data_IF_104519771354
#
_entry.id   IF_104519771354
#
_cell.length_a   1.000
_cell.length_b   1.000
_cell.length_c   1.000
_cell.angle_alpha   90.00
_cell.angle_beta   90.00
_cell.angle_gamma   90.00
#
_symmetry.space_group_name_H-M   'P 1'
#
loop_
_entity.id
_entity.type
_entity.pdbx_description
1 polymer ?
#
# COMPACT_ATOMS: atom_id res chain seq x y z
N UNK A 1 -35.57 -75.36 -64.27
CA UNK A 1 -36.84 -73.97 -64.53
C UNK A 1 -36.41 -72.90 -63.84
N UNK A 2 -36.52 -72.58 -62.92
CA UNK A 2 -36.52 -71.79 -61.85
C UNK A 2 -35.09 -70.87 -61.97
N UNK A 3 -34.22 -71.65 -61.70
CA UNK A 3 -32.46 -70.75 -62.24
C UNK A 3 -32.37 -70.18 -63.44
N UNK A 4 -33.23 -70.40 -64.94
CA UNK A 4 -33.27 -69.40 -65.90
C UNK A 4 -33.73 -68.36 -66.00
N UNK A 5 -35.08 -68.15 -64.98
CA UNK A 5 -35.97 -67.11 -65.62
C UNK A 5 -35.60 -65.99 -64.44
N UNK A 6 -35.07 -66.37 -63.17
CA UNK A 6 -34.30 -65.01 -62.78
C UNK A 6 -33.26 -64.43 -63.28
N UNK A 7 -32.43 -64.87 -64.12
CA UNK A 7 -31.51 -64.15 -64.83
C UNK A 7 -31.74 -62.90 -65.60
N UNK A 8 -30.97 -61.89 -65.40
CA UNK A 8 -31.04 -60.55 -65.70
C UNK A 8 -30.71 -59.98 -67.22
N UNK A 9 -30.19 -60.87 -68.01
CA UNK A 9 -30.34 -61.24 -69.46
C UNK A 9 -31.13 -62.40 -70.15
N UNK A 10 -32.43 -62.48 -69.61
CA UNK A 10 -33.07 -63.57 -69.58
C UNK A 10 -33.91 -63.62 -71.46
N UNK A 11 -33.81 -64.80 -72.11
CA UNK A 11 -33.88 -64.47 -73.51
C UNK A 11 -35.68 -65.40 -73.77
N UNK A 12 -36.50 -65.15 -73.68
CA UNK A 12 -37.77 -66.17 -73.89
C UNK A 12 -37.72 -67.28 -75.07
N UNK A 13 -37.10 -66.83 -75.93
CA UNK A 13 -36.96 -67.57 -76.77
C UNK A 13 -35.98 -68.61 -77.50
N UNK A 14 -34.77 -68.39 -76.55
CA UNK A 14 -33.78 -69.18 -76.54
C UNK A 14 -34.24 -70.52 -75.22
N UNK A 15 -35.03 -69.79 -74.23
CA UNK A 15 -35.60 -71.13 -73.45
C UNK A 15 -36.92 -71.87 -73.46
N UNK A 16 -37.72 -71.37 -74.63
CA UNK A 16 -38.76 -71.79 -75.22
C UNK A 16 -38.22 -73.26 -76.10
N UNK A 17 -36.96 -72.85 -77.25
CA UNK A 17 -36.17 -73.71 -77.62
C UNK A 17 -35.54 -74.74 -77.04
N UNK A 18 -35.19 -74.48 -75.93
CA UNK A 18 -34.68 -75.38 -75.14
C UNK A 18 -35.72 -76.61 -74.41
N UNK A 19 -36.87 -76.08 -74.02
CA UNK A 19 -37.80 -76.46 -73.90
C UNK A 19 -38.29 -77.61 -74.28
N UNK A 20 -38.73 -77.06 -75.94
CA UNK A 20 -39.32 -77.84 -76.76
C UNK A 20 -38.19 -78.23 -77.93
N UNK A 21 -37.10 -78.80 -77.06
CA UNK A 21 -36.41 -79.51 -78.51
C UNK A 21 -36.43 -80.54 -79.22
N UNK A 22 -37.98 -81.09 -79.15
CA UNK A 22 -38.18 -82.23 -80.20
C UNK A 22 -39.64 -82.25 -80.17
N UNK A 23 -40.01 -82.84 -81.09
CA UNK A 23 -41.43 -82.68 -81.74
C UNK A 23 -42.43 -83.27 -80.68
N UNK A 24 -42.11 -84.61 -79.92
CA UNK A 24 -42.28 -85.42 -79.31
C UNK A 24 -42.65 -84.87 -77.85
N UNK A 25 -41.90 -83.57 -77.43
CA UNK A 25 -41.82 -82.93 -76.41
C UNK A 25 -43.20 -81.64 -76.46
N UNK A 26 -43.46 -81.47 -77.63
CA UNK A 26 -44.60 -80.46 -77.51
C UNK A 26 -46.04 -81.33 -76.77
N UNK A 27 -46.14 -82.24 -76.72
CA UNK A 27 -47.63 -83.18 -75.60
C UNK A 27 -47.27 -82.90 -74.25
N UNK A 28 -46.39 -81.91 -74.04
CA UNK A 28 -45.57 -81.47 -72.21
C UNK A 28 -46.33 -79.64 -72.55
N UNK A 29 -46.67 -79.19 -73.55
CA UNK A 29 -46.53 -77.72 -73.57
C UNK A 29 -47.61 -77.46 -72.92
N UNK A 30 -49.02 -78.33 -72.21
CA UNK A 30 -50.17 -77.75 -71.96
C UNK A 30 -49.13 -78.31 -70.35
N UNK A 31 -48.74 -78.59 -69.74
CA UNK A 31 -48.21 -78.69 -68.71
C UNK A 31 -46.97 -78.16 -68.12
N UNK A 32 -46.28 -77.72 -69.21
CA UNK A 32 -45.14 -76.12 -69.09
C UNK A 32 -45.50 -75.45 -68.60
N UNK A 33 -46.97 -75.03 -69.79
CA UNK A 33 -48.02 -73.67 -69.47
C UNK A 33 -48.43 -73.66 -68.31
N UNK A 34 -49.09 -74.69 -67.59
CA UNK A 34 -49.81 -74.54 -66.22
C UNK A 34 -48.56 -74.68 -65.25
N UNK A 35 -47.51 -74.74 -65.40
CA UNK A 35 -46.25 -74.45 -64.52
C UNK A 35 -46.22 -73.14 -64.34
N UNK A 36 -45.84 -72.44 -65.55
CA UNK A 36 -45.46 -70.66 -65.75
C UNK A 36 -46.90 -69.67 -65.21
N UNK A 37 -48.23 -70.49 -65.62
CA UNK A 37 -49.31 -70.21 -64.59
C UNK A 37 -49.12 -70.02 -62.89
N UNK A 38 -48.89 -71.01 -62.92
CA UNK A 38 -48.70 -71.33 -61.26
C UNK A 38 -47.11 -70.34 -61.08
N UNK A 39 -46.28 -70.35 -61.15
CA UNK A 39 -45.14 -69.35 -61.35
C UNK A 39 -45.05 -68.05 -61.20
N UNK A 40 -46.08 -67.43 -62.36
CA UNK A 40 -46.62 -66.43 -62.64
C UNK A 40 -47.58 -66.09 -61.38
N UNK A 41 -48.86 -66.56 -60.94
CA UNK A 41 -49.80 -66.97 -60.02
C UNK A 41 -48.70 -66.55 -58.39
N UNK A 42 -48.06 -67.27 -58.40
CA UNK A 42 -47.16 -66.96 -56.92
C UNK A 42 -46.45 -66.24 -56.82
N UNK A 43 -45.40 -65.30 -58.27
CA UNK A 43 -45.17 -64.20 -58.15
C UNK A 43 -46.13 -63.06 -57.50
N UNK A 44 -46.95 -62.71 -58.34
CA UNK A 44 -48.06 -62.13 -58.57
C UNK A 44 -48.69 -61.85 -56.68
N UNK A 45 -48.77 -63.53 -56.16
CA UNK A 45 -48.99 -63.20 -54.87
C UNK A 45 -48.18 -62.79 -54.00
N UNK A 46 -46.81 -62.87 -53.94
CA UNK A 46 -45.68 -62.68 -52.98
C UNK A 46 -45.21 -61.21 -53.12
N UNK A 47 -45.60 -60.09 -54.99
CA UNK A 47 -45.73 -59.01 -55.34
C UNK A 47 -47.19 -58.25 -54.53
N UNK A 48 -48.10 -59.19 -54.21
CA UNK A 48 -48.77 -58.11 -53.68
C UNK A 48 -49.27 -58.48 -51.94
N UNK A 49 -47.81 -59.61 -51.71
CA UNK A 49 -48.01 -59.60 -49.75
C UNK A 49 -46.88 -58.68 -49.76
N UNK A 50 -45.73 -58.24 -50.27
CA UNK A 50 -44.96 -57.06 -49.95
C UNK A 50 -45.75 -55.72 -50.46
N UNK A 51 -46.44 -55.37 -51.14
CA UNK A 51 -46.95 -54.38 -51.31
C UNK A 51 -47.74 -53.75 -50.34
N UNK A 52 -48.45 -55.05 -49.30
CA UNK A 52 -49.32 -54.69 -48.55
C UNK A 52 -49.12 -54.54 -47.13
N UNK A 53 -47.54 -55.37 -47.48
CA UNK A 53 -46.35 -55.27 -46.13
C UNK A 53 -46.07 -53.93 -46.23
N UNK A 54 -45.72 -53.03 -47.28
CA UNK A 54 -45.00 -51.85 -47.25
C UNK A 54 -46.44 -50.64 -46.70
N UNK A 55 -47.57 -51.09 -47.56
CA UNK A 55 -48.24 -49.67 -47.43
C UNK A 55 -49.32 -49.96 -45.81
N UNK A 56 -49.25 -50.60 -44.87
CA UNK A 56 -49.33 -50.94 -43.52
C UNK A 56 -48.05 -49.81 -42.77
N UNK A 57 -46.94 -49.96 -42.84
CA UNK A 57 -46.17 -49.02 -42.49
C UNK A 57 -46.24 -47.85 -42.58
N UNK A 58 -46.32 -47.65 -43.46
CA UNK A 58 -46.30 -46.17 -44.02
C UNK A 58 -47.46 -45.48 -44.06
N UNK A 59 -48.96 -45.78 -43.39
CA UNK A 59 -49.80 -45.55 -42.69
C UNK A 59 -49.95 -45.49 -41.23
N UNK A 60 -49.21 -46.51 -40.86
CA UNK A 60 -48.87 -46.42 -38.95
C UNK A 60 -47.81 -45.48 -38.88
N UNK A 61 -47.12 -44.85 -39.74
CA UNK A 61 -45.85 -43.87 -39.59
C UNK A 61 -46.31 -42.33 -39.64
N UNK A 62 -47.42 -42.39 -40.40
CA UNK A 62 -48.05 -41.21 -40.78
C UNK A 62 -48.95 -40.84 -39.49
N UNK A 63 -49.46 -41.93 -39.24
CA UNK A 63 -51.12 -41.56 -38.20
C UNK A 63 -49.95 -41.34 -36.80
N UNK A 64 -48.85 -42.17 -36.48
CA UNK A 64 -48.00 -41.97 -35.26
C UNK A 64 -47.54 -40.60 -35.53
N UNK A 65 -46.81 -40.05 -36.10
CA UNK A 65 -46.57 -38.52 -36.85
C UNK A 65 -47.47 -37.60 -36.15
N UNK A 66 -48.61 -38.03 -36.91
CA UNK A 66 -49.82 -36.99 -36.65
C UNK A 66 -50.31 -37.04 -35.36
N UNK A 67 -50.23 -38.07 -34.44
CA UNK A 67 -50.77 -38.46 -32.80
C UNK A 67 -49.32 -37.83 -32.16
N UNK A 68 -47.62 -37.59 -32.29
CA UNK A 68 -46.91 -37.18 -31.76
C UNK A 68 -47.33 -35.98 -31.86
N UNK A 69 -47.53 -35.03 -33.22
CA UNK A 69 -47.95 -33.78 -33.12
C UNK A 69 -48.57 -32.98 -32.54
N UNK A 70 -50.41 -34.26 -32.45
CA UNK A 70 -51.01 -33.31 -31.51
C UNK A 70 -50.61 -33.58 -29.91
N UNK A 71 -50.19 -34.70 -29.83
CA UNK A 71 -49.80 -34.81 -28.53
C UNK A 71 -48.32 -33.48 -27.96
N UNK A 72 -47.35 -33.42 -28.73
CA UNK A 72 -47.02 -32.16 -29.12
C UNK A 72 -47.43 -30.83 -28.69
N UNK A 73 -48.87 -30.36 -29.16
CA UNK A 73 -49.41 -29.36 -29.10
C UNK A 73 -50.11 -29.45 -28.02
N UNK A 74 -50.56 -30.50 -27.37
CA UNK A 74 -51.14 -30.30 -25.87
C UNK A 74 -50.24 -30.01 -25.03
N UNK A 75 -49.15 -30.73 -25.63
CA UNK A 75 -48.01 -30.06 -24.63
C UNK A 75 -47.39 -28.45 -24.42
N UNK A 76 -47.61 -28.23 -25.71
CA UNK A 76 -47.25 -26.57 -25.84
C UNK A 76 -48.19 -25.73 -24.97
N UNK A 77 -49.90 -26.39 -25.40
CA UNK A 77 -51.05 -25.59 -24.66
C UNK A 77 -50.68 -25.68 -23.23
N UNK A 78 -50.12 -26.71 -22.54
CA UNK A 78 -49.60 -27.35 -21.41
C UNK A 78 -48.72 -26.13 -20.65
N UNK A 79 -47.62 -25.95 -21.46
CA UNK A 79 -46.85 -25.27 -20.79
C UNK A 79 -47.09 -23.78 -20.68
N UNK A 80 -47.73 -23.08 -21.60
CA UNK A 80 -48.45 -21.83 -22.24
C UNK A 80 -49.82 -21.53 -20.44
N UNK A 81 -50.24 -22.70 -20.40
CA UNK A 81 -50.98 -22.77 -19.11
C UNK A 81 -50.43 -22.73 -18.22
N UNK A 82 -49.23 -23.15 -18.23
CA UNK A 82 -48.45 -23.29 -16.51
C UNK A 82 -47.75 -22.08 -16.57
N UNK A 83 -47.36 -21.26 -17.44
CA UNK A 83 -46.52 -19.30 -18.02
C UNK A 83 -48.18 -18.66 -17.67
N UNK A 84 -48.92 -18.72 -17.96
CA UNK A 84 -50.02 -18.05 -17.34
C UNK A 84 -50.34 -17.89 -15.74
N UNK A 85 -50.67 -19.33 -15.79
CA UNK A 85 -50.46 -19.33 -13.92
C UNK A 85 -49.56 -18.92 -13.33
N UNK A 86 -48.11 -19.20 -13.73
CA UNK A 86 -46.99 -18.43 -13.17
C UNK A 86 -47.25 -17.20 -13.19
N UNK A 87 -47.14 -16.39 -14.08
CA UNK A 87 -47.33 -14.89 -14.19
C UNK A 87 -48.70 -14.13 -13.32
N UNK A 88 -49.79 -14.85 -13.52
CA UNK A 88 -50.72 -14.64 -12.53
C UNK A 88 -50.59 -14.78 -10.71
N UNK A 89 -50.18 -15.69 -10.60
CA UNK A 89 -49.23 -16.35 -9.34
C UNK A 89 -47.91 -15.40 -9.02
N UNK A 90 -47.42 -14.92 -9.80
CA UNK A 90 -46.24 -13.38 -9.33
C UNK A 90 -46.90 -12.13 -9.38
N UNK A 91 -47.78 -12.03 -9.81
CA UNK A 91 -48.81 -10.74 -9.95
C UNK A 91 -49.43 -10.79 -8.55
N UNK A 92 -49.90 -12.03 -8.21
CA UNK A 92 -50.85 -11.94 -7.21
C UNK A 92 -49.97 -11.75 -5.45
N UNK A 93 -48.45 -12.60 -6.17
CA UNK A 93 -47.90 -12.16 -5.00
C UNK A 93 -47.26 -11.19 -4.57
N UNK A 94 -46.91 -10.24 -5.82
CA UNK A 94 -46.35 -9.43 -5.55
C UNK A 94 -47.24 -7.69 -4.94
N UNK A 95 -48.63 -7.90 -5.73
CA UNK A 95 -49.53 -7.27 -4.93
C UNK A 95 -49.80 -7.57 -3.58
N UNK A 96 -49.88 -9.18 -2.88
CA UNK A 96 -50.00 -9.41 -1.79
C UNK A 96 -48.61 -8.72 -0.78
N UNK A 97 -47.71 -8.94 -1.84
CA UNK A 97 -46.15 -7.75 -0.60
C UNK A 97 -45.91 -6.77 -1.07
N UNK A 98 -46.62 -6.50 -2.22
CA UNK A 98 -46.75 -4.44 -1.74
C UNK A 98 -46.45 -3.83 -0.55
N UNK A 99 -47.66 -4.51 0.34
CA UNK A 99 -47.99 -3.77 1.49
C UNK A 99 -46.56 -3.86 2.53
N UNK A 100 -46.09 -5.13 2.75
CA UNK A 100 -45.28 -5.62 3.13
C UNK A 100 -43.86 -4.59 3.27
N UNK A 101 -43.38 -4.80 1.60
CA UNK A 101 -42.17 -3.89 1.43
C UNK A 101 -42.74 -2.32 1.72
N UNK A 102 -43.92 -1.86 1.52
CA UNK A 102 -43.97 -0.49 1.96
C UNK A 102 -43.97 -0.21 3.12
N UNK A 103 -44.12 -0.92 4.59
CA UNK A 103 -44.15 -1.17 5.63
C UNK A 103 -42.59 -1.35 5.66
N UNK A 104 -41.81 -2.28 4.98
CA UNK A 104 -40.26 -2.17 5.46
C UNK A 104 -39.55 -1.17 4.71
N UNK A 105 -39.78 -0.44 3.99
CA UNK A 105 -39.69 0.69 3.21
C UNK A 105 -39.63 2.05 4.72
N UNK A 106 -40.91 1.93 5.09
CA UNK A 106 -41.40 3.11 6.11
C UNK A 106 -40.24 2.55 7.40
N UNK A 107 -40.10 1.24 7.76
CA UNK A 107 -39.80 1.03 9.18
C UNK A 107 -38.13 1.54 8.86
N UNK A 108 -37.35 0.93 7.69
CA UNK A 108 -36.17 1.52 7.52
C UNK A 108 -35.77 3.15 7.45
N UNK A 109 -36.98 3.44 6.81
CA UNK A 109 -36.65 5.06 6.85
C UNK A 109 -37.22 5.62 8.45
N UNK A 110 -38.03 4.98 8.71
CA UNK A 110 -38.37 5.87 10.16
C UNK A 110 -36.93 5.32 11.36
N UNK A 111 -35.83 4.29 10.99
CA UNK A 111 -35.11 3.85 12.26
C UNK A 111 -33.95 4.50 11.57
N UNK A 112 -33.59 4.86 10.37
CA UNK A 112 -32.49 5.91 9.78
C UNK A 112 -33.00 7.65 10.26
N UNK A 113 -33.98 7.51 10.47
CA UNK A 113 -34.36 9.14 10.51
C UNK A 113 -34.38 9.37 12.54
N UNK A 114 -34.53 7.83 13.16
CA UNK A 114 -34.41 8.11 14.48
C UNK A 114 -32.65 7.86 14.75
N UNK A 115 -32.04 6.91 14.42
CA UNK A 115 -30.43 6.95 14.59
C UNK A 115 -30.25 8.21 14.26
N UNK A 116 -30.24 9.04 13.13
CA UNK A 116 -29.88 10.48 12.82
C UNK A 116 -30.85 11.45 13.78
N UNK A 117 -31.43 11.41 13.86
CA UNK A 117 -31.84 12.50 15.47
C UNK A 117 -31.11 12.07 16.55
N UNK A 118 -30.98 11.01 17.25
CA UNK A 118 -30.63 10.68 18.19
C UNK A 118 -28.89 10.90 18.11
N UNK A 119 -28.18 10.55 17.06
CA UNK A 119 -26.94 11.03 16.68
C UNK A 119 -26.36 12.50 16.88
N UNK A 120 -27.74 12.89 16.11
CA UNK A 120 -27.80 14.96 16.60
C UNK A 120 -27.92 15.30 17.78
N UNK A 121 -28.80 15.14 18.67
CA UNK A 121 -29.03 15.37 19.98
C UNK A 121 -27.46 14.94 20.58
N UNK A 122 -26.85 13.69 20.27
CA UNK A 122 -25.60 13.25 21.16
C UNK A 122 -24.52 13.95 20.99
N UNK A 123 -24.22 14.66 19.62
CA UNK A 123 -23.58 15.60 18.74
C UNK A 123 -23.25 16.87 19.61
N UNK A 124 -24.94 17.70 19.26
CA UNK A 124 -25.24 18.93 20.05
C UNK A 124 -24.78 18.60 22.09
N UNK A 125 -24.92 18.10 22.58
CA UNK A 125 -25.16 18.14 24.17
C UNK A 125 -23.53 17.57 23.92
N UNK A 126 -22.54 17.11 23.56
CA UNK A 126 -21.11 16.24 23.40
C UNK A 126 -20.28 17.87 23.42
N UNK A 127 -20.89 18.81 22.25
CA UNK A 127 -20.56 20.19 21.80
C UNK A 127 -20.75 20.87 22.91
N UNK A 128 -21.91 20.80 23.35
CA UNK A 128 -21.78 21.81 24.60
C UNK A 128 -21.41 21.23 25.76
N UNK A 129 -20.84 20.17 26.57
CA UNK A 129 -20.01 19.87 27.29
C UNK A 129 -18.50 19.90 27.12
N UNK A 130 -18.18 20.02 25.66
CA UNK A 130 -17.08 20.11 25.59
C UNK A 130 -16.66 22.02 25.66
N UNK A 131 -17.83 22.29 25.18
CA UNK A 131 -17.21 24.53 25.63
C UNK A 131 -17.65 24.46 26.81
N UNK A 132 -18.09 23.58 27.94
CA UNK A 132 -17.77 23.49 29.33
C UNK A 132 -16.55 23.50 29.99
N UNK A 133 -15.84 21.89 29.47
CA UNK A 133 -14.50 21.33 29.74
C UNK A 133 -13.49 21.82 29.25
N UNK A 134 -13.69 22.59 27.85
CA UNK A 134 -12.82 23.62 27.92
C UNK A 134 -12.25 24.72 28.17
N UNK A 135 -13.43 25.63 28.74
CA UNK A 135 -13.21 26.71 29.84
C UNK A 135 -12.56 26.59 31.08
N UNK A 136 -12.60 25.07 31.59
CA UNK A 136 -12.41 24.65 32.64
C UNK A 136 -10.86 24.37 32.77
N UNK A 137 -10.44 23.96 31.59
CA UNK A 137 -9.19 23.71 31.38
C UNK A 137 -9.06 21.89 31.55
N UNK A 138 -10.21 21.45 31.79
CA UNK A 138 -10.17 19.62 31.91
C UNK A 138 -9.58 19.37 30.68
N UNK A 139 -8.41 18.99 30.42
CA UNK A 139 -8.10 18.72 29.30
C UNK A 139 -8.42 17.00 28.58
N UNK A 140 -8.18 16.21 29.66
CA UNK A 140 -8.17 14.93 29.67
C UNK A 140 -9.50 14.57 29.52
N UNK A 141 -10.77 15.34 29.25
CA UNK A 141 -11.85 14.80 29.65
C UNK A 141 -12.33 15.11 27.95
N UNK A 142 -11.73 16.63 28.01
CA UNK A 142 -11.47 17.23 26.67
C UNK A 142 -11.28 16.42 25.52
N UNK A 143 -10.37 15.71 25.99
CA UNK A 143 -9.80 14.87 24.53
C UNK A 143 -10.64 13.55 24.36
N UNK A 144 -11.17 13.18 25.31
CA UNK A 144 -11.92 12.00 25.30
C UNK A 144 -13.20 12.33 24.40
N UNK A 145 -13.61 13.46 24.85
CA UNK A 145 -15.39 14.27 24.25
C UNK A 145 -14.79 14.45 22.62
N UNK A 146 -13.56 15.32 22.55
CA UNK A 146 -13.40 15.55 21.27
C UNK A 146 -13.12 14.66 19.92
N UNK A 147 -12.63 13.27 20.67
CA UNK A 147 -12.40 12.45 20.07
C UNK A 147 -14.45 11.57 19.44
N UNK A 148 -14.84 11.40 20.28
CA UNK A 148 -16.01 11.51 20.27
C UNK A 148 -17.12 12.22 18.92
N UNK A 149 -16.51 13.49 19.92
CA UNK A 149 -17.57 14.29 18.60
C UNK A 149 -16.66 14.32 17.59
N UNK A 150 -15.95 14.29 16.79
CA UNK A 150 -14.80 13.82 15.70
C UNK A 150 -15.81 12.72 14.52
N UNK A 151 -15.61 11.89 15.43
CA UNK A 151 -16.43 10.30 15.34
C UNK A 151 -17.74 10.68 14.87
N UNK A 152 -18.59 11.57 15.66
CA UNK A 152 -20.14 11.90 15.34
C UNK A 152 -20.31 12.78 13.83
N UNK A 153 -19.49 13.63 13.88
CA UNK A 153 -19.14 14.56 12.76
C UNK A 153 -18.86 13.58 11.60
N UNK A 154 -18.40 12.76 11.18
CA UNK A 154 -17.96 12.29 10.41
C UNK A 154 -19.15 11.57 9.84
N UNK A 155 -20.09 10.94 10.29
CA UNK A 155 -21.45 10.07 10.17
C UNK A 155 -22.02 11.80 9.52
N UNK A 156 -22.01 12.99 10.40
CA UNK A 156 -22.75 14.18 9.72
C UNK A 156 -22.66 14.76 8.21
N UNK A 157 -20.99 14.43 7.38
CA UNK A 157 -20.70 14.83 6.47
C UNK A 157 -21.87 14.75 4.65
N UNK A 158 -22.66 13.69 4.97
CA UNK A 158 -23.63 13.68 4.07
C UNK A 158 -24.66 14.85 4.37
N UNK A 159 -24.96 15.38 5.14
CA UNK A 159 -25.80 16.40 5.69
C UNK A 159 -25.71 17.65 6.12
N UNK A 160 -24.43 18.14 5.04
CA UNK A 160 -23.92 19.15 4.68
C UNK A 160 -24.95 20.60 4.43
N UNK A 161 -25.74 20.06 3.25
CA UNK A 161 -26.94 20.36 2.88
C UNK A 161 -27.90 21.40 3.46
N UNK A 162 -27.91 21.04 5.27
CA UNK A 162 -28.89 21.10 5.89
C UNK A 162 -28.61 22.49 6.85
N UNK A 163 -28.38 23.66 6.64
CA UNK A 163 -27.96 24.82 7.16
C UNK A 163 -27.74 24.65 8.86
N UNK A 164 -28.55 24.11 9.78
CA UNK A 164 -27.95 24.07 11.06
C UNK A 164 -27.37 22.85 11.06
N UNK A 165 -27.23 21.87 10.60
CA UNK A 165 -25.69 21.02 10.90
C UNK A 165 -24.56 21.54 10.27
N UNK A 166 -24.51 21.97 9.05
CA UNK A 166 -23.30 22.86 8.69
C UNK A 166 -22.86 23.87 9.64
N UNK A 167 -23.84 24.77 10.38
CA UNK A 167 -23.65 25.72 11.66
C UNK A 167 -22.96 25.00 12.55
N UNK A 168 -23.32 23.90 13.36
CA UNK A 168 -22.70 23.14 13.89
C UNK A 168 -21.57 22.62 13.76
N UNK A 169 -21.09 21.82 12.47
CA UNK A 169 -19.79 21.81 12.49
C UNK A 169 -18.94 22.84 12.28
N UNK A 170 -19.83 23.89 11.49
CA UNK A 170 -18.47 25.25 12.05
C UNK A 170 -18.04 25.55 13.09
N UNK A 171 -19.34 25.62 14.46
CA UNK A 171 -18.89 25.67 15.22
C UNK A 171 -17.78 24.53 16.36
N UNK A 172 -17.96 23.27 15.71
CA UNK A 172 -16.89 22.42 16.54
C UNK A 172 -15.99 22.64 15.58
N UNK A 173 -15.22 23.13 14.44
CA UNK A 173 -14.12 23.61 14.02
C UNK A 173 -13.77 24.62 14.59
N UNK A 174 -14.39 25.55 14.96
CA UNK A 174 -14.51 26.75 15.44
C UNK A 174 -13.50 26.19 16.85
N UNK A 175 -14.36 26.00 17.22
CA UNK A 175 -14.06 25.13 18.80
C UNK A 175 -12.50 24.21 19.09
N UNK A 176 -11.85 23.62 17.90
CA UNK A 176 -11.06 22.70 17.64
C UNK A 176 -10.01 23.25 17.47
N UNK A 177 -10.25 24.89 16.64
CA UNK A 177 -9.11 25.95 16.38
C UNK A 177 -8.67 26.68 18.10
N UNK A 178 -9.62 27.26 18.61
CA UNK A 178 -9.74 27.87 20.00
C UNK A 178 -9.06 26.79 21.12
N UNK A 179 -9.23 25.39 21.08
CA UNK A 179 -8.56 24.24 21.76
C UNK A 179 -6.80 24.05 21.46
N UNK A 180 -6.85 24.43 19.89
CA UNK A 180 -5.16 23.98 19.67
C UNK A 180 -4.38 25.13 20.31
N UNK A 181 -4.83 26.68 19.68
CA UNK A 181 -4.41 27.80 20.44
C UNK A 181 -4.61 27.89 21.75
N UNK A 182 -5.27 27.72 23.05
CA UNK A 182 -5.09 27.31 23.82
C UNK A 182 -4.34 26.72 24.55
N UNK A 183 -4.10 25.62 24.41
CA UNK A 183 -3.02 24.18 24.70
C UNK A 183 -1.61 25.21 24.56
N UNK A 184 -1.52 25.55 22.96
CA UNK A 184 -0.11 26.22 22.70
C UNK A 184 -0.17 26.93 23.94
N UNK A 185 -0.93 27.91 23.97
CA UNK A 185 -0.76 29.45 25.00
C UNK A 185 0.07 28.60 26.52
N UNK A 186 -1.01 27.57 26.59
CA UNK A 186 -0.73 27.25 27.91
C UNK A 186 1.31 26.42 27.79
N UNK A 187 1.21 25.98 26.98
CA UNK A 187 2.88 25.76 26.63
C UNK A 187 3.72 26.88 27.45
N UNK A 188 3.40 27.54 26.49
CA UNK A 188 4.17 29.03 26.44
C UNK A 188 3.80 29.53 27.67
N UNK A 189 2.83 29.65 28.40
CA UNK A 189 3.06 30.37 29.78
C UNK A 189 4.37 29.21 30.37
N UNK A 190 4.15 28.09 30.49
CA UNK A 190 4.27 27.56 31.48
C UNK A 190 6.13 27.18 31.52
N UNK A 191 6.18 27.18 29.75
CA UNK A 191 7.60 27.69 29.68
C UNK A 191 8.31 29.10 30.15
N UNK A 192 7.69 30.01 29.96
CA UNK A 192 8.37 30.97 30.22
C UNK A 192 8.23 31.57 31.60
N UNK A 193 7.16 31.03 32.30
CA UNK A 193 7.19 31.53 33.41
C UNK A 193 8.15 30.21 34.44
N UNK A 194 8.41 29.17 33.99
CA UNK A 194 9.20 28.22 35.03
C UNK A 194 8.18 27.40 35.59
N UNK A 195 6.85 27.35 35.01
CA UNK A 195 6.01 26.27 35.74
C UNK A 195 5.99 24.82 35.38
N UNK A 196 6.70 24.32 34.59
CA UNK A 196 6.24 23.24 34.35
C UNK A 196 5.74 22.45 34.97
N UNK A 197 6.93 22.27 36.47
CA UNK A 197 6.47 21.12 37.36
C UNK A 197 5.04 20.73 38.04
N UNK A 198 4.43 22.13 38.18
CA UNK A 198 3.24 22.62 38.97
C UNK A 198 1.95 21.85 37.93
N UNK A 199 2.63 22.19 36.48
CA UNK A 199 1.42 22.44 35.48
C UNK A 199 1.55 20.84 34.72
N UNK A 200 2.78 19.98 35.08
CA UNK A 200 3.13 18.92 34.28
C UNK A 200 1.67 18.24 33.90
N UNK A 201 1.14 17.76 34.82
CA UNK A 201 -0.07 16.68 34.83
C UNK A 201 -1.03 17.35 33.67
N UNK A 202 -1.58 18.95 33.72
CA UNK A 202 -1.99 19.46 33.06
C UNK A 202 -1.77 19.52 31.78
N UNK A 203 -0.21 19.69 31.74
CA UNK A 203 -0.01 19.85 30.07
C UNK A 203 0.24 18.04 29.51
N UNK A 204 0.22 17.87 30.07
CA UNK A 204 0.75 15.76 29.78
C UNK A 204 -1.09 16.06 29.39
N UNK A 205 -1.85 16.23 29.70
CA UNK A 205 -3.41 16.04 29.35
C UNK A 205 -4.03 16.23 27.95
N UNK A 206 -3.35 18.07 28.11
CA UNK A 206 -3.14 18.81 27.04
C UNK A 206 -2.84 18.18 25.71
N UNK A 207 -1.79 17.25 25.71
CA UNK A 207 -1.37 16.36 24.71
C UNK A 207 -2.32 15.18 24.06
N UNK A 208 -3.15 15.01 24.97
CA UNK A 208 -4.33 14.23 24.47
C UNK A 208 -4.57 14.66 23.72
N UNK A 209 -5.15 15.86 23.85
CA UNK A 209 -6.27 16.91 23.34
C UNK A 209 -5.58 17.33 21.73
N UNK A 210 -4.02 17.32 21.69
CA UNK A 210 -3.37 17.90 20.33
C UNK A 210 -3.52 16.44 19.85
N UNK A 211 -3.59 15.25 20.36
CA UNK A 211 -3.63 13.74 19.79
C UNK A 211 -4.98 13.92 19.02
N UNK A 212 -5.85 13.97 19.29
CA UNK A 212 -7.46 14.28 19.24
C UNK A 212 -7.95 14.85 18.20
N UNK A 213 -7.06 16.14 17.74
CA UNK A 213 -7.28 17.34 17.04
C UNK A 213 -6.37 16.84 15.71
N UNK A 214 -5.24 16.22 15.56
CA UNK A 214 -4.53 15.23 14.64
C UNK A 214 -3.05 15.71 14.52
N UNK A 215 -2.46 15.69 13.55
CA UNK A 215 -0.80 15.39 13.41
C UNK A 215 -0.33 17.11 13.23
N UNK A 216 -1.43 17.65 12.36
CA UNK A 216 -0.82 19.07 12.17
C UNK A 216 -0.93 20.31 13.75
N UNK A 217 -1.74 19.35 14.64
CA UNK A 217 -1.72 20.16 15.64
C UNK A 217 -0.74 19.72 16.73
N UNK A 218 -0.13 18.25 16.48
CA UNK A 218 1.26 18.10 17.04
C UNK A 218 2.17 18.72 16.61
N UNK A 219 2.58 18.79 14.75
CA UNK A 219 3.50 19.31 14.71
C UNK A 219 3.56 20.47 14.53
N UNK A 220 2.62 21.60 15.02
CA UNK A 220 2.80 22.87 15.59
C UNK A 220 3.32 23.13 16.79
N UNK A 221 3.17 22.06 17.60
CA UNK A 221 3.92 22.26 19.24
C UNK A 221 4.52 21.56 19.54
N UNK A 222 5.17 20.84 18.72
CA UNK A 222 6.68 20.10 18.31
C UNK A 222 7.77 20.99 17.55
N UNK A 223 6.92 21.65 16.55
CA UNK A 223 8.10 22.67 16.21
C UNK A 223 8.48 23.97 16.91
N UNK A 224 6.78 24.47 17.53
CA UNK A 224 7.30 25.70 18.39
C UNK A 224 8.31 25.38 19.30
N UNK A 225 8.58 24.04 20.18
CA UNK A 225 9.20 23.28 21.17
C UNK A 225 10.39 23.57 20.77
N UNK A 226 10.63 22.42 19.53
CA UNK A 226 12.21 22.78 19.05
C UNK A 226 12.79 24.11 19.03
N UNK A 227 12.01 24.95 18.29
CA UNK A 227 12.11 26.33 18.34
C UNK A 227 12.56 27.54 19.35
N UNK A 228 11.82 27.32 20.75
CA UNK A 228 12.06 27.29 21.71
C UNK A 228 13.03 27.40 22.48
N UNK A 229 13.27 25.82 22.47
CA UNK A 229 14.72 25.31 23.31
C UNK A 229 15.78 25.55 22.30
N UNK A 230 16.07 25.65 20.82
CA UNK A 230 17.16 25.74 20.35
C UNK A 230 17.36 27.76 20.28
N UNK A 231 16.85 28.33 20.50
CA UNK A 231 16.53 29.76 20.80
C UNK A 231 18.13 30.17 20.98
N UNK A 232 18.37 29.52 22.62
CA UNK A 232 19.27 30.31 23.22
C UNK A 232 20.73 29.52 22.55
N UNK A 233 20.64 28.66 22.05
CA UNK A 233 21.63 28.21 21.08
C UNK A 233 22.04 28.46 19.94
N UNK A 234 20.90 29.28 19.28
CA UNK A 234 21.08 30.02 17.83
C UNK A 234 21.53 31.72 18.29
N UNK A 235 21.25 31.76 19.33
CA UNK A 235 22.11 33.12 19.65
C UNK A 235 23.51 33.23 20.13
N UNK A 236 23.65 32.08 21.09
CA UNK A 236 25.27 31.87 21.30
C UNK A 236 26.41 31.45 19.76
N UNK A 237 25.41 30.70 18.90
CA UNK A 237 26.58 29.74 17.96
C UNK A 237 26.17 30.67 16.51
N UNK A 238 25.12 31.17 16.37
CA UNK A 238 24.99 31.98 14.78
C UNK A 238 25.05 33.09 14.96
N UNK A 239 26.09 33.63 13.69
CA UNK A 239 26.70 34.72 13.75
C UNK A 239 27.82 35.49 14.41
N UNK A 240 27.74 34.94 15.74
CA UNK A 240 28.98 34.81 16.21
C UNK A 240 30.64 34.38 15.81
N UNK A 241 31.32 35.30 15.45
CA UNK A 241 32.80 34.48 14.65
C UNK A 241 33.84 34.33 15.39
N UNK A 242 33.62 34.13 16.98
CA UNK A 242 34.26 33.72 18.26
C UNK A 242 33.66 32.23 18.47
N UNK A 243 32.59 32.39 18.92
CA UNK A 243 31.58 31.06 19.66
C UNK A 243 31.61 30.03 18.47
N UNK A 244 30.95 30.75 17.04
CA UNK A 244 30.51 29.91 16.25
C UNK A 244 31.56 29.57 15.78
N UNK A 245 32.86 29.56 15.37
CA UNK A 245 33.74 29.04 15.01
C UNK A 245 34.08 27.28 14.83
N UNK A 246 34.66 27.19 13.58
CA UNK A 246 34.91 25.77 13.50
C UNK A 246 35.89 24.87 15.46
N UNK A 247 36.71 25.80 15.45
CA UNK A 247 37.66 25.42 16.76
C UNK A 247 36.67 25.31 17.95
N UNK A 248 35.50 25.75 17.77
CA UNK A 248 34.58 25.56 19.16
C UNK A 248 33.63 24.38 18.49
N UNK A 249 33.44 23.53 17.83
CA UNK A 249 32.69 22.97 17.29
C UNK A 249 32.22 21.24 18.63
N UNK A 250 33.42 20.82 19.56
CA UNK A 250 32.86 20.25 20.74
C UNK A 250 32.59 20.55 21.50
N UNK A 251 32.16 22.18 21.65
CA UNK A 251 31.58 22.97 22.21
C UNK A 251 30.05 23.01 22.08
N UNK A 252 29.75 22.90 20.85
CA UNK A 252 28.11 22.99 20.28
C UNK A 252 28.05 21.51 20.85
N UNK A 253 28.67 20.53 20.22
CA UNK A 253 27.65 19.34 20.93
C UNK A 253 27.72 18.76 22.07
N UNK A 254 28.83 19.22 22.91
CA UNK A 254 28.48 19.45 24.47
C UNK A 254 27.18 20.28 25.28
N UNK A 255 26.80 21.34 24.04
CA UNK A 255 25.78 22.09 24.35
C UNK A 255 24.31 21.53 24.75
N UNK A 256 24.46 20.54 23.29
CA UNK A 256 23.16 20.08 22.76
C UNK A 256 23.12 18.88 22.93
N UNK A 257 24.39 17.89 24.00
CA UNK A 257 24.13 16.80 24.92
C UNK A 257 23.47 17.37 26.24
N UNK A 258 23.91 18.85 26.67
CA UNK A 258 22.90 18.69 28.00
C UNK A 258 22.02 19.41 27.73
N UNK A 259 21.55 19.97 27.01
CA UNK A 259 19.69 19.94 26.91
C UNK A 259 19.08 18.90 26.49
N UNK A 260 19.54 17.48 26.03
CA UNK A 260 18.78 16.68 25.49
C UNK A 260 18.94 15.86 26.92
N UNK A 261 19.88 16.16 27.92
CA UNK A 261 19.77 15.95 29.37
C UNK A 261 18.66 16.25 30.57
N UNK A 262 18.61 17.89 29.74
CA UNK A 262 17.56 18.27 30.43
C UNK A 262 16.20 17.76 29.93
N UNK A 263 16.34 17.46 28.89
CA UNK A 263 15.05 16.85 28.17
C UNK A 263 14.46 15.77 28.94
N UNK A 264 15.36 14.71 28.75
CA UNK A 264 15.18 13.29 29.52
C UNK A 264 14.63 13.17 31.07
N UNK A 265 15.75 14.75 31.71
CA UNK A 265 15.18 14.93 33.46
C UNK A 265 13.57 15.55 33.66
N UNK A 266 13.57 16.31 32.88
CA UNK A 266 12.66 17.32 33.22
C UNK A 266 11.51 17.29 32.11
N UNK A 267 11.54 17.24 31.14
CA UNK A 267 10.65 17.64 29.75
C UNK A 267 9.96 16.03 29.41
N UNK A 268 10.60 15.07 29.44
CA UNK A 268 10.13 14.00 28.53
C UNK A 268 9.07 13.58 29.03
N UNK A 269 8.65 13.58 30.53
CA UNK A 269 7.06 13.28 30.98
C UNK A 269 5.87 14.30 30.27
N UNK A 270 6.19 15.45 29.98
CA UNK A 270 5.29 15.89 29.24
C UNK A 270 4.32 15.66 28.19
N UNK A 271 5.45 14.96 27.26
CA UNK A 271 5.18 14.40 26.14
C UNK A 271 4.94 12.94 25.60
N UNK A 272 3.74 12.52 25.00
CA UNK A 272 3.58 11.10 24.79
C UNK A 272 4.94 10.48 23.96
N UNK A 273 5.36 9.10 24.46
CA UNK A 273 7.10 9.03 24.20
C UNK A 273 6.94 8.74 22.55
N UNK A 274 6.02 7.93 21.86
CA UNK A 274 5.32 8.18 20.23
C UNK A 274 5.63 9.06 19.75
N UNK A 275 5.79 10.54 20.34
CA UNK A 275 5.96 11.77 19.74
C UNK A 275 7.43 11.74 19.60
N UNK A 276 8.18 11.15 20.05
CA UNK A 276 9.82 11.46 19.83
C UNK A 276 10.39 12.59 19.90
N UNK A 277 9.44 13.28 20.89
CA UNK A 277 10.01 14.96 20.42
C UNK A 277 11.58 14.72 20.52
N UNK A 278 12.47 14.18 21.66
CA UNK A 278 13.40 14.61 21.48
C UNK A 278 14.29 13.99 20.34
N UNK A 279 13.84 13.19 19.66
CA UNK A 279 14.43 12.69 17.97
C UNK A 279 13.99 13.81 17.38
N UNK A 280 12.89 14.66 17.06
CA UNK A 280 12.97 15.83 16.57
C UNK A 280 13.22 16.96 16.97
N UNK A 281 14.14 17.23 18.05
CA UNK A 281 14.64 18.36 19.06
C UNK A 281 16.24 18.15 18.20
N UNK A 282 16.46 16.89 17.99
CA UNK A 282 17.60 16.15 17.23
C UNK A 282 18.34 16.48 16.35
N UNK A 283 16.84 15.99 15.86
CA UNK A 283 16.89 16.87 13.79
C UNK A 283 16.78 18.16 13.74
N UNK A 284 16.11 18.72 14.29
CA UNK A 284 15.74 20.11 13.99
C UNK A 284 17.34 21.02 14.48
N UNK A 285 18.45 20.38 15.32
CA UNK A 285 19.77 20.59 15.67
C UNK A 285 20.31 20.53 14.95
N UNK A 286 20.44 19.21 14.11
CA UNK A 286 21.32 19.08 13.09
C UNK A 286 21.34 19.62 12.03
N UNK A 287 20.04 20.10 11.38
CA UNK A 287 19.44 20.83 10.72
C UNK A 287 20.17 22.14 10.71
N UNK A 288 19.85 22.93 11.71
CA UNK A 288 20.06 24.40 12.04
C UNK A 288 21.71 24.09 11.96
N UNK A 289 22.78 23.25 12.41
CA UNK A 289 23.83 23.06 12.72
C UNK A 289 24.61 22.77 11.14
N UNK A 290 24.07 22.13 10.24
CA UNK A 290 24.19 21.39 9.08
C UNK A 290 24.51 23.13 8.24
N UNK A 291 23.53 23.90 8.23
CA UNK A 291 23.55 25.03 7.54
C UNK A 291 24.36 26.01 8.31
N UNK A 292 24.67 26.18 9.47
CA UNK A 292 25.46 26.91 9.92
C UNK A 292 26.51 26.85 9.77
N UNK A 293 27.01 24.95 9.47
CA UNK A 293 28.96 24.98 9.30
C UNK A 293 28.85 24.93 7.71
N UNK A 294 27.96 24.75 6.71
CA UNK A 294 28.12 24.96 5.23
C UNK A 294 28.34 26.87 4.95
N UNK A 295 27.74 27.36 5.82
CA UNK A 295 27.89 28.93 6.22
C UNK A 295 29.27 29.01 6.37
N UNK A 296 29.49 28.65 7.23
CA UNK A 296 31.02 28.81 7.77
C UNK A 296 32.24 28.15 7.38
N UNK A 297 32.13 27.11 6.70
CA UNK A 297 32.71 26.58 5.36
C UNK A 297 33.14 27.55 4.66
N UNK A 298 31.72 27.61 3.67
CA UNK A 298 32.03 28.79 2.33
C UNK A 298 32.45 30.11 2.48
N UNK A 299 32.65 30.70 4.10
CA UNK A 299 33.57 31.54 4.60
C UNK A 299 34.79 31.37 4.57
N UNK A 300 35.34 30.53 5.59
CA UNK A 300 36.56 30.08 5.84
C UNK A 300 37.23 29.89 4.45
N UNK A 301 36.81 29.10 3.42
CA UNK A 301 37.55 28.74 1.96
C UNK A 301 37.44 29.92 0.84
N UNK A 302 36.58 31.07 1.27
CA UNK A 302 36.79 32.25 0.85
C UNK A 302 37.80 33.64 1.33
N UNK A 303 38.09 32.95 2.53
CA UNK A 303 39.15 34.59 2.84
C UNK A 303 40.15 34.49 1.64
N UNK A 304 40.56 35.72 1.33
CA UNK A 304 41.20 36.45 0.52
C UNK A 304 42.98 35.92 0.86
N UNK A 305 43.24 36.11 2.23
CA UNK A 305 44.81 36.30 2.73
C UNK A 305 45.38 35.01 2.77
N UNK A 306 45.52 34.20 1.58
CA UNK A 306 46.82 33.53 1.19
C UNK A 306 46.54 32.72 1.92
N UNK A 307 46.64 32.57 2.93
CA UNK A 307 46.68 31.48 3.94
C UNK A 307 45.56 30.14 3.71
N UNK A 308 46.13 28.53 3.07
CA UNK A 308 45.38 27.69 2.57
C UNK A 308 44.52 27.29 4.47
N UNK A 309 43.29 26.98 4.08
CA UNK A 309 42.86 26.60 5.41
C UNK A 309 43.54 25.60 6.23
N UNK A 310 43.28 25.51 7.64
CA UNK A 310 43.97 24.05 8.32
C UNK A 310 43.59 22.70 8.41
N UNK A 311 43.79 22.40 7.13
CA UNK A 311 43.03 20.97 6.97
C UNK A 311 43.38 19.90 8.01
N UNK A 312 44.20 20.02 9.15
CA UNK A 312 43.77 19.29 10.21
C UNK A 312 43.15 19.80 11.11
N UNK A 313 42.86 21.04 11.41
CA UNK A 313 41.38 21.46 12.12
C UNK A 313 40.29 21.03 10.90
N UNK A 314 40.30 21.24 10.10
CA UNK A 314 38.90 20.54 9.24
C UNK A 314 38.77 19.32 9.56
N UNK A 315 39.40 18.21 9.62
CA UNK A 315 39.77 16.80 9.97
C UNK A 315 39.00 16.43 11.15
N UNK A 316 39.69 17.10 12.34
CA UNK A 316 39.26 16.75 13.81
C UNK A 316 37.85 17.75 13.68
N UNK A 317 37.42 18.63 13.04
CA UNK A 317 35.91 18.87 13.34
C UNK A 317 35.37 17.47 12.67
N UNK A 318 35.61 17.22 10.94
CA UNK A 318 34.23 16.28 10.93
C UNK A 318 34.66 14.78 11.69
N UNK A 319 35.71 14.33 11.86
CA UNK A 319 35.81 13.80 12.88
C UNK A 319 34.93 13.84 13.97
N UNK A 320 35.11 14.75 15.06
CA UNK A 320 34.25 14.90 16.04
C UNK A 320 32.86 15.14 15.51
N UNK A 321 32.35 15.60 14.10
CA UNK A 321 31.10 15.45 13.90
C UNK A 321 30.63 13.97 13.72
N UNK A 322 31.52 13.40 13.05
CA UNK A 322 31.12 11.96 12.68
C UNK A 322 30.78 10.67 14.15
N UNK A 323 31.58 11.15 14.86
CA UNK A 323 31.54 10.36 16.56
C UNK A 323 29.68 10.77 17.46
N UNK A 324 29.67 12.36 16.99
CA UNK A 324 28.39 12.65 17.28
C UNK A 324 27.22 12.64 16.73
N UNK A 325 27.35 11.95 15.23
CA UNK A 325 26.39 11.72 14.64
C UNK A 325 25.94 10.55 15.08
N UNK A 326 27.27 9.45 15.34
CA UNK A 326 27.26 7.74 15.89
C UNK A 326 26.84 7.69 17.04
N UNK A 327 26.96 8.84 18.05
CA UNK A 327 26.44 8.83 19.44
C UNK A 327 25.00 9.21 19.56
N UNK A 328 24.26 10.19 18.08
CA UNK A 328 22.96 10.29 18.01
C UNK A 328 22.30 9.09 17.60
N UNK A 329 22.95 7.97 16.73
CA UNK A 329 22.38 7.12 15.72
C UNK A 329 22.25 6.18 16.69
N UNK A 330 23.00 5.94 17.61
CA UNK A 330 23.28 4.86 18.84
C UNK A 330 21.85 4.86 19.80
N UNK A 331 21.76 6.37 19.84
CA UNK A 331 20.66 6.52 20.97
C UNK A 331 19.34 6.26 20.49
N UNK A 332 18.89 6.50 19.29
CA UNK A 332 18.11 7.03 18.60
C UNK A 332 17.80 5.44 17.68
N UNK A 333 18.65 4.58 17.64
CA UNK A 333 18.50 3.27 16.79
C UNK A 333 18.36 2.02 18.40
N UNK A 334 18.58 2.70 19.05
CA UNK A 334 18.01 1.34 20.55
C UNK A 334 16.36 1.35 20.66
N UNK A 335 15.91 2.34 20.57
CA UNK A 335 14.58 2.38 20.24
C UNK A 335 13.76 1.59 19.40
N UNK A 336 14.73 1.02 18.08
CA UNK A 336 14.35 0.06 17.01
C UNK A 336 14.21 -1.00 16.81
N UNK A 337 15.13 -1.44 17.33
CA UNK A 337 15.46 -3.25 17.62
C UNK A 337 14.41 -3.81 17.64
N UNK A 338 14.13 -4.51 16.60
CA UNK A 338 13.48 -5.49 16.04
C UNK A 338 12.60 -5.83 15.45
N UNK A 339 12.32 -5.15 14.02
CA UNK A 339 11.40 -5.19 12.77
C UNK A 339 12.42 -5.86 12.04
N UNK A 340 12.07 -6.55 11.65
CA UNK A 340 13.04 -7.98 10.62
C UNK A 340 13.80 -6.91 9.75
N UNK A 341 15.15 -7.62 9.40
CA UNK A 341 15.80 -7.07 8.24
C UNK A 341 15.58 -8.15 7.04
N UNK A 342 14.53 -8.17 6.37
CA UNK A 342 14.03 -8.64 5.22
C UNK A 342 13.15 -8.06 4.54
N UNK A 343 13.35 -7.32 3.32
CA UNK A 343 13.02 -6.54 2.08
C UNK A 343 13.57 -5.40 1.78
N UNK A 344 15.11 -5.71 1.06
CA UNK A 344 15.76 -4.18 0.33
C UNK A 344 15.17 -4.12 -0.89
N UNK A 345 13.83 -4.45 -0.97
CA UNK A 345 13.91 -3.95 -2.73
C UNK A 345 11.98 -3.90 -2.46
N UNK A 346 11.62 -2.16 -2.06
CA UNK A 346 10.64 -1.43 -2.27
C UNK A 346 10.36 -0.06 -2.21
N UNK A 347 10.30 0.39 -3.41
CA UNK A 347 10.60 2.16 -3.20
C UNK A 347 9.14 2.74 -2.45
N UNK A 348 9.53 3.45 -1.22
CA UNK A 348 8.62 4.40 -0.47
C UNK A 348 9.39 5.69 0.00
N UNK A 349 9.44 6.91 -0.67
CA UNK A 349 10.34 7.75 0.02
C UNK A 349 10.01 8.09 1.68
N UNK A 350 10.22 7.12 2.65
CA UNK A 350 9.90 7.43 3.94
C UNK A 350 10.61 6.65 4.80
N UNK A 351 12.30 6.67 4.51
CA UNK A 351 13.72 6.17 5.01
C UNK A 351 13.58 7.81 5.62
N UNK A 352 13.27 7.57 7.78
CA UNK A 352 13.92 8.71 8.53
C UNK A 352 15.30 8.21 8.19
N UNK A 353 15.27 9.11 7.99
CA UNK A 353 16.94 9.89 7.48
C UNK A 353 17.62 9.04 9.15
N UNK A 354 18.28 8.77 8.82
CA UNK A 354 19.20 8.54 10.43
C UNK A 354 20.06 9.73 10.75
N UNK A 355 20.83 9.32 11.46
CA UNK A 355 21.73 10.81 12.40
C UNK A 355 22.73 10.53 11.74
N UNK A 356 23.44 9.62 10.39
CA UNK A 356 24.29 9.14 9.49
C UNK A 356 24.18 10.75 9.06
N UNK A 357 24.99 11.78 8.10
CA UNK A 357 24.84 12.64 7.52
C UNK A 357 24.18 13.54 8.57
N UNK A 358 23.94 13.44 8.87
CA UNK A 358 22.97 14.72 9.70
C UNK A 358 23.46 16.12 9.73
N UNK A 359 24.67 15.86 9.57
CA UNK A 359 25.94 17.50 9.75
C UNK A 359 26.84 17.23 9.11
N UNK A 360 27.52 15.95 8.53
CA UNK A 360 28.65 15.85 8.07
C UNK A 360 28.65 16.04 6.83
N UNK A 361 27.70 15.93 5.96
CA UNK A 361 27.25 16.36 4.62
C UNK A 361 27.58 17.90 4.21
N UNK A 362 27.61 18.83 5.61
CA UNK A 362 28.08 19.82 5.11
C UNK A 362 29.96 20.23 5.01
N UNK A 363 30.61 19.11 4.99
CA UNK A 363 32.09 19.14 4.97
C UNK A 363 32.39 18.37 3.73
N UNK A 364 31.62 17.18 3.18
CA UNK A 364 31.91 16.69 1.62
C UNK A 364 32.16 18.11 0.56
N UNK A 365 31.83 19.07 0.07
CA UNK A 365 32.64 19.59 -0.63
C UNK A 365 34.02 20.03 -0.59
N UNK A 366 34.46 19.72 0.97
CA UNK A 366 35.67 19.90 0.85
C UNK A 366 36.98 19.28 1.50
N UNK A 367 35.91 17.76 0.69
CA UNK A 367 37.27 16.87 1.44
C UNK A 367 37.88 17.07 0.32
N UNK A 368 37.70 17.52 -0.73
CA UNK A 368 38.40 17.08 -1.77
C UNK A 368 40.34 17.72 -1.27
N UNK A 369 40.30 19.32 -0.61
CA UNK A 369 41.48 19.78 -0.27
C UNK A 369 42.32 18.89 0.58
N UNK A 370 41.66 18.35 1.64
CA UNK A 370 42.09 17.04 2.33
C UNK A 370 43.05 16.17 1.25
N UNK A 371 42.00 15.76 0.51
CA UNK A 371 42.55 14.72 -0.49
C UNK A 371 43.85 15.15 -1.11
N UNK A 372 43.86 16.63 -1.43
CA UNK A 372 45.04 17.23 -2.01
C UNK A 372 46.12 17.40 -0.71
N UNK A 373 45.79 17.48 -0.27
CA UNK A 373 46.84 17.97 1.06
C UNK A 373 47.96 16.84 1.31
N UNK A 374 46.78 15.26 1.71
CA UNK A 374 47.32 14.03 1.79
C UNK A 374 48.52 13.96 0.79
N UNK A 375 47.81 13.96 -0.52
CA UNK A 375 48.70 13.40 -2.01
C UNK A 375 49.78 14.26 -1.96
N UNK A 376 49.47 15.79 -1.73
CA UNK A 376 50.75 16.38 -1.19
C UNK A 376 52.26 16.26 -0.32
N UNK A 377 51.45 15.23 1.21
CA UNK A 377 52.05 15.34 2.03
C UNK A 377 52.66 13.79 1.90
N UNK A 378 52.31 12.90 1.04
CA UNK A 378 52.61 11.58 0.59
C UNK A 378 53.68 11.73 -0.47
N UNK A 379 53.63 12.80 -1.44
CA UNK A 379 54.16 12.81 -2.94
C UNK A 379 55.48 13.45 -2.08
N UNK A 380 55.22 14.26 -1.21
CA UNK A 380 56.92 15.00 -0.40
C UNK A 380 57.71 14.02 0.18
N UNK A 381 56.77 12.35 0.76
CA UNK A 381 57.80 11.59 1.39
C UNK A 381 58.16 10.41 0.71
N UNK A 382 57.72 10.28 -0.60
CA UNK A 382 57.69 9.27 -1.64
C UNK A 382 59.16 9.55 -2.38
N UNK A 383 59.92 10.50 -2.57
CA UNK A 383 61.38 11.15 -2.75
C UNK A 383 62.54 10.75 -1.71
N UNK A 384 61.83 10.71 -0.36
CA UNK A 384 62.82 11.04 0.83
C UNK A 384 62.69 9.06 0.85
N UNK A 385 61.48 8.23 0.86
CA UNK A 385 61.25 6.97 1.00
C UNK A 385 62.08 6.10 -0.31
N UNK A 386 62.33 6.34 -1.68
CA UNK A 386 62.88 5.88 -2.81
C UNK A 386 64.55 6.83 -2.51
N UNK A 387 65.08 7.45 -2.04
CA UNK A 387 66.20 7.98 -1.41
C UNK A 387 67.14 6.90 -0.43
N UNK A 388 66.40 6.55 0.19
CA UNK A 388 66.65 5.91 1.61
C UNK A 388 67.28 4.23 1.05
N UNK A 389 68.62 3.86 1.66
CA UNK A 389 68.81 2.43 1.63
C UNK A 389 68.06 1.54 1.20
N UNK A 390 67.91 0.68 0.23
CA UNK A 390 66.96 -0.41 0.32
C UNK A 390 67.49 -1.61 0.90
N UNK A 391 68.40 -1.31 2.07
CA UNK A 391 68.81 -2.36 3.38
C UNK A 391 69.54 -1.53 4.30
N UNK A 392 69.69 -1.92 5.96
CA UNK A 392 70.48 -1.32 6.85
C UNK A 392 71.53 -1.64 6.73
N UNK A 393 72.74 -0.62 6.78
CA UNK A 393 74.10 -0.93 6.71
C UNK A 393 74.74 -2.46 7.78
N UNK A 394 73.84 -2.49 8.54
CA UNK A 394 74.22 -3.42 9.32
C UNK A 394 73.41 -4.81 9.91
N UNK A 395 72.91 -5.06 8.86
CA UNK A 395 71.72 -6.46 8.60
C UNK A 395 72.55 -7.07 7.40
N UNK A 396 72.24 -8.44 7.56
CA UNK A 396 73.05 -9.69 6.71
C UNK A 396 71.50 -10.14 5.74
N UNK A 397 71.96 -10.36 4.22
CA UNK A 397 70.52 -10.21 3.62
C UNK A 397 70.29 -11.72 3.65
N UNK A 398 68.54 -11.20 3.76
CA UNK A 398 67.52 -12.41 4.11
C UNK A 398 66.59 -12.31 3.09
N UNK A 399 66.12 -13.40 2.66
CA UNK A 399 65.21 -13.41 1.51
C UNK A 399 63.29 -12.78 1.76
N UNK A 400 63.43 -12.38 3.01
CA UNK A 400 61.95 -11.96 4.17
C UNK A 400 62.30 -10.07 4.31
N UNK A 401 63.62 -9.95 4.40
CA UNK A 401 63.70 -8.61 4.35
C UNK A 401 62.98 -7.77 3.82
N UNK A 402 62.05 -6.79 4.73
CA UNK A 402 60.99 -5.90 4.36
C UNK A 402 61.81 -4.21 4.53
N UNK A 403 61.72 -3.88 3.21
CA UNK A 403 62.26 -2.81 3.27
C UNK A 403 62.42 -1.25 4.19
N UNK A 404 62.71 -0.52 4.94
CA UNK A 404 62.34 0.01 6.10
C UNK A 404 61.54 1.21 5.59
N UNK A 405 61.74 1.92 4.56
CA UNK A 405 60.87 2.74 4.15
C UNK A 405 59.79 2.63 3.42
N UNK A 406 59.10 0.84 3.73
CA UNK A 406 58.06 0.36 3.39
C UNK A 406 57.41 0.40 4.76
N UNK A 407 57.64 -0.17 5.57
CA UNK A 407 57.03 0.29 7.07
C UNK A 407 56.84 1.14 7.46
N UNK A 408 57.93 2.32 7.18
CA UNK A 408 57.20 4.00 7.51
C UNK A 408 56.03 4.12 6.76
N UNK A 409 56.19 3.73 5.55
CA UNK A 409 54.66 4.37 4.32
C UNK A 409 53.53 3.78 5.01
N UNK A 410 53.33 2.24 5.49
CA UNK A 410 52.63 1.65 5.75
C UNK A 410 51.75 1.86 7.04
N UNK A 411 52.77 2.62 8.19
CA UNK A 411 52.60 3.18 9.41
C UNK A 411 51.94 4.51 8.97
N UNK A 412 52.59 4.89 7.96
CA UNK A 412 51.87 6.52 7.91
C UNK A 412 50.35 6.41 7.26
N UNK A 413 50.20 5.62 6.52
CA UNK A 413 48.73 5.06 5.59
C UNK A 413 47.87 4.38 7.12
N UNK A 414 48.34 3.98 7.71
CA UNK A 414 47.60 3.46 8.85
C UNK A 414 46.79 4.62 10.08
N UNK A 415 47.50 5.67 10.12
CA UNK A 415 47.76 7.11 11.31
C UNK A 415 46.78 8.25 10.71
N UNK A 416 46.81 8.14 9.30
CA UNK A 416 45.79 8.91 8.03
C UNK A 416 44.75 8.21 7.66
#
# INVERSE_FOLDING_TARGET
>A
MAESLDAIDYDPIDHLNALFSHPSTLSKASTISDSLRTYEHDLDSDISSLVAVQTSPENDAVERIQQAKAELAGLFARIEGVRVRALETERTITEMTADIKRLDSTKKNLTLSMTALKRLQMLTTAYEQLMGLSKSRQYRECAHLLQAVIQLMAHFKCYRSIDQIAALSKNVADLQRELLEQVCEDFEIAFAKGELQQKRSMLAEACMVIDALGDHARARLITWYCNTQLREYRQVFRGNDEAGSLDNISRRYSWFNRMLKTYDAEHAALFPPYWKVNEMLANAYCEGTREDYKGILQRSMRRSDGQPPDVNLLLSCLQETLDFEHSLERRFSAGESRSSMDTVTSGGDEKRSGFSQAISEAFEPYLSIWVESQDRQLSSLMPKYRQQPIRNAEEDFHSQLVIPSSTELFHHYRIT
#
